data_IF_894076547622
#
_entry.id   IF_894076547622
#
_cell.length_a   1.000
_cell.length_b   1.000
_cell.length_c   1.000
_cell.angle_alpha   90.00
_cell.angle_beta   90.00
_cell.angle_gamma   90.00
#
_symmetry.space_group_name_H-M   'P 1'
#
loop_
_entity.id
_entity.type
_entity.pdbx_description
1 polymer ?
#
# COMPACT_ATOMS: atom_id res chain seq x y z
N UNK A 1 -14.64 -1.00 -19.63
CA UNK A 1 -13.27 -0.82 -19.21
C UNK A 1 -12.10 -0.49 -19.84
N UNK A 2 -11.24 0.24 -19.18
CA UNK A 2 -9.91 1.19 -19.68
C UNK A 2 -8.98 -0.31 -20.57
N UNK A 3 -8.22 -0.04 -21.68
CA UNK A 3 -8.15 -1.46 -22.21
C UNK A 3 -6.54 -1.42 -21.61
N UNK A 4 -6.15 -0.18 -20.77
CA UNK A 4 -5.25 -0.67 -20.29
C UNK A 4 -4.96 -1.45 -19.31
N UNK A 5 -6.13 -1.37 -17.99
CA UNK A 5 -6.13 -1.61 -16.69
C UNK A 5 -6.65 -3.29 -16.76
N UNK A 6 -7.50 -3.41 -17.66
CA UNK A 6 -7.45 -5.44 -18.03
C UNK A 6 -6.77 -5.98 -19.18
N UNK A 7 -6.82 -7.11 -19.09
CA UNK A 7 -5.85 -7.72 -20.03
C UNK A 7 -6.65 -9.47 -19.75
N UNK A 8 -6.82 -10.16 -21.07
CA UNK A 8 -7.61 -11.76 -21.24
C UNK A 8 -6.26 -12.06 -21.03
N UNK A 9 -5.54 -13.08 -20.10
CA UNK A 9 -4.63 -14.10 -20.02
C UNK A 9 -4.60 -15.12 -20.78
N UNK A 10 -5.54 -15.60 -20.84
CA UNK A 10 -6.09 -17.21 -20.80
C UNK A 10 -7.28 -17.18 -21.52
N UNK A 11 -7.82 -18.18 -22.10
CA UNK A 11 -9.73 -18.88 -22.69
C UNK A 11 -9.26 -19.75 -22.54
N UNK A 12 -10.38 -20.55 -21.82
CA UNK A 12 -10.83 -22.36 -22.01
C UNK A 12 -11.93 -22.29 -22.03
N UNK A 13 -12.34 -23.01 -23.02
CA UNK A 13 -13.71 -23.92 -23.32
C UNK A 13 -14.22 -24.68 -23.24
N UNK A 14 -15.18 -25.04 -22.22
CA UNK A 14 -15.47 -26.43 -22.04
C UNK A 14 -16.94 -26.62 -22.95
N UNK A 15 -17.02 -27.91 -23.01
CA UNK A 15 -18.55 -28.00 -24.43
C UNK A 15 -18.59 -29.59 -23.87
N UNK A 16 -19.88 -29.85 -24.06
CA UNK A 16 -20.22 -31.81 -23.68
C UNK A 16 -19.71 -32.66 -24.52
N UNK A 17 -19.11 -32.18 -25.75
CA UNK A 17 -18.34 -33.03 -26.51
C UNK A 17 -17.49 -33.71 -25.77
N UNK A 18 -16.27 -32.88 -24.85
CA UNK A 18 -15.27 -33.15 -24.49
C UNK A 18 -15.77 -33.58 -22.82
N UNK A 19 -16.78 -34.20 -22.64
CA UNK A 19 -17.07 -35.08 -21.29
C UNK A 19 -17.44 -34.15 -19.82
N UNK A 20 -17.14 -32.64 -20.56
CA UNK A 20 -17.11 -32.26 -18.96
C UNK A 20 -18.38 -32.17 -18.38
N UNK A 21 -18.52 -31.62 -16.85
CA UNK A 21 -19.44 -31.69 -16.74
C UNK A 21 -19.72 -30.49 -16.52
N UNK A 22 -20.96 -30.62 -16.87
CA UNK A 22 -22.26 -29.02 -16.64
C UNK A 22 -23.80 -29.44 -16.10
N UNK A 23 -23.87 -27.63 -15.77
CA UNK A 23 -25.59 -27.92 -15.29
C UNK A 23 -26.13 -28.46 -15.84
N UNK A 24 -27.28 -28.62 -16.02
CA UNK A 24 -28.38 -28.70 -16.55
C UNK A 24 -28.50 -27.52 -17.89
N UNK A 25 -29.09 -28.13 -19.00
CA UNK A 25 -29.53 -26.81 -20.02
C UNK A 25 -28.23 -25.95 -20.11
N UNK A 26 -26.53 -26.62 -19.90
CA UNK A 26 -25.98 -25.39 -20.68
C UNK A 26 -24.90 -26.57 -21.34
N UNK A 27 -24.76 -25.84 -22.40
CA UNK A 27 -23.97 -26.25 -23.52
C UNK A 27 -22.85 -26.49 -23.92
N UNK A 28 -22.18 -24.90 -23.54
CA UNK A 28 -20.83 -24.51 -23.59
C UNK A 28 -20.66 -23.56 -22.59
N UNK A 29 -19.62 -23.75 -21.69
CA UNK A 29 -19.33 -22.86 -21.00
C UNK A 29 -17.59 -22.27 -21.13
N UNK A 30 -17.27 -20.65 -21.43
CA UNK A 30 -16.33 -20.32 -21.42
C UNK A 30 -15.85 -19.37 -20.53
N UNK A 31 -14.23 -19.87 -19.97
CA UNK A 31 -14.06 -19.39 -18.84
C UNK A 31 -12.45 -17.84 -19.31
N UNK A 32 -12.59 -16.77 -19.31
CA UNK A 32 -11.78 -15.97 -19.36
C UNK A 32 -11.15 -15.68 -18.21
N UNK A 33 -10.02 -15.71 -18.39
CA UNK A 33 -8.92 -15.16 -17.51
C UNK A 33 -8.17 -13.63 -17.79
N UNK A 34 -8.92 -12.89 -16.66
CA UNK A 34 -8.33 -11.69 -16.68
C UNK A 34 -7.08 -11.17 -16.16
N UNK A 35 -6.25 -10.74 -16.49
CA UNK A 35 -5.08 -9.92 -15.45
C UNK A 35 -5.45 -8.24 -14.98
N UNK A 36 -6.25 -7.85 -14.28
CA UNK A 36 -5.92 -6.60 -13.54
C UNK A 36 -5.44 -5.85 -12.84
N UNK A 37 -4.68 -5.03 -13.32
CA UNK A 37 -3.74 -4.11 -12.64
C UNK A 37 -4.32 -2.94 -11.50
N UNK A 38 -4.33 -3.23 -10.39
CA UNK A 38 -4.84 -2.26 -9.19
C UNK A 38 -3.88 -1.33 -8.99
N UNK A 39 -3.97 0.09 -9.11
CA UNK A 39 -3.24 1.41 -8.50
C UNK A 39 -3.19 1.26 -7.25
N UNK A 40 -2.36 2.29 -6.64
CA UNK A 40 -2.72 1.96 -5.16
C UNK A 40 -3.79 3.34 -4.82
N UNK A 41 -4.41 3.53 -3.78
CA UNK A 41 -5.16 4.43 -3.32
C UNK A 41 -5.58 4.82 -2.06
N UNK A 42 -6.08 5.99 -1.74
CA UNK A 42 -6.13 5.96 -0.22
C UNK A 42 -6.95 4.71 0.39
N UNK A 43 -6.33 4.62 1.43
CA UNK A 43 -7.04 2.87 2.30
C UNK A 43 -6.33 1.80 2.44
N UNK A 44 -5.51 2.12 1.37
CA UNK A 44 -4.51 0.45 0.93
C UNK A 44 -3.00 0.71 1.61
N UNK A 45 -2.70 -0.55 2.54
CA UNK A 45 -1.99 -0.96 3.02
C UNK A 45 -0.13 -0.95 2.18
N UNK A 46 0.50 -0.06 2.62
CA UNK A 46 1.74 -0.25 2.70
C UNK A 46 3.03 -0.90 3.61
N UNK A 47 3.79 -1.18 3.70
CA UNK A 47 5.05 -1.47 4.09
C UNK A 47 6.52 -1.69 3.97
N UNK A 48 7.39 -0.95 5.15
CA UNK A 48 8.76 -1.63 4.17
C UNK A 48 8.96 -2.76 4.99
N UNK A 49 10.60 -3.10 5.24
CA UNK A 49 11.08 -4.21 5.32
C UNK A 49 11.54 -4.01 6.80
N UNK A 50 11.16 -2.98 7.66
CA UNK A 50 11.77 -3.09 8.86
C UNK A 50 10.64 -3.25 10.42
N UNK A 51 9.42 -3.47 10.13
CA UNK A 51 8.29 -3.60 10.95
C UNK A 51 7.40 -1.84 10.48
N UNK A 52 7.30 -1.25 9.74
CA UNK A 52 7.01 0.09 9.56
C UNK A 52 5.95 0.01 8.52
N UNK A 53 4.42 -0.27 9.13
CA UNK A 53 3.55 -0.45 7.97
C UNK A 53 2.50 1.14 8.49
N UNK A 54 1.73 0.99 7.29
CA UNK A 54 1.30 2.29 6.99
C UNK A 54 -0.37 2.11 6.09
N UNK A 55 -1.59 2.87 6.50
CA UNK A 55 -2.35 3.20 5.16
C UNK A 55 -1.96 4.65 4.47
N UNK A 56 -2.45 4.18 3.07
CA UNK A 56 -2.05 5.65 2.44
C UNK A 56 -3.45 6.31 2.86
N UNK A 57 -3.05 7.44 3.20
CA UNK A 57 -4.09 8.51 3.34
C UNK A 57 -4.64 9.50 2.22
N UNK A 58 -3.88 9.58 1.45
CA UNK A 58 -3.98 10.46 0.19
C UNK A 58 -2.79 10.24 -0.77
N UNK A 59 -3.51 10.30 -2.23
CA UNK A 59 -2.96 10.41 -3.15
C UNK A 59 -2.87 11.70 -4.15
N UNK A 60 -1.76 12.43 -3.72
CA UNK A 60 -1.90 13.78 -4.80
C UNK A 60 -1.60 13.72 -5.95
N UNK A 61 -1.47 15.14 -7.37
CA UNK A 61 -0.75 15.20 -7.98
C UNK A 61 0.80 15.08 -7.86
N UNK A 62 1.18 14.90 -9.18
CA UNK A 62 2.75 14.72 -8.71
C UNK A 62 3.29 16.37 -8.62
N UNK A 63 2.51 17.32 -9.45
CA UNK A 63 2.50 18.61 -8.79
C UNK A 63 2.62 19.05 -7.63
N UNK A 64 1.55 18.84 -6.71
CA UNK A 64 1.56 19.03 -5.57
C UNK A 64 2.60 18.14 -4.39
N UNK A 65 3.01 17.27 -4.76
CA UNK A 65 3.80 16.59 -4.05
C UNK A 65 5.39 17.29 -3.89
N UNK A 66 6.02 17.58 -2.06
CA UNK A 66 7.46 18.05 -2.42
C UNK A 66 8.68 17.80 -3.20
N UNK A 67 9.20 18.97 -4.01
CA UNK A 67 10.32 18.17 -4.67
C UNK A 67 11.75 18.70 -4.54
N UNK A 68 12.83 17.77 -4.38
CA UNK A 68 14.02 18.24 -4.74
C UNK A 68 14.79 19.19 -5.51
N UNK A 69 16.02 20.04 -5.19
CA UNK A 69 16.35 20.97 -5.93
C UNK A 69 16.53 20.75 -6.95
N UNK A 70 16.54 19.36 -7.86
CA UNK A 70 16.95 19.23 -9.19
C UNK A 70 15.60 19.05 -10.12
N UNK A 71 14.52 19.43 -8.90
CA UNK A 71 13.08 19.36 -9.56
C UNK A 71 12.27 18.08 -9.41
N UNK A 72 12.89 16.96 -9.04
CA UNK A 72 12.37 15.60 -9.19
C UNK A 72 11.53 15.77 -7.83
N UNK A 73 9.73 15.35 -8.12
CA UNK A 73 8.94 14.93 -6.79
C UNK A 73 9.40 13.80 -6.47
N UNK A 74 8.96 13.90 -5.23
CA UNK A 74 8.84 12.59 -3.87
C UNK A 74 7.85 11.41 -4.87
N UNK A 75 7.85 10.43 -4.28
CA UNK A 75 7.16 9.24 -4.30
C UNK A 75 5.87 9.44 -3.47
N UNK A 76 6.70 9.46 -2.11
CA UNK A 76 5.54 8.82 -0.84
C UNK A 76 6.19 10.30 0.10
N UNK A 77 5.52 10.42 0.71
CA UNK A 77 5.71 11.45 2.22
C UNK A 77 4.97 10.56 3.65
N UNK A 78 6.00 9.84 4.35
CA UNK A 78 6.11 9.24 5.55
C UNK A 78 6.15 10.46 6.77
N UNK A 79 5.14 9.87 7.75
CA UNK A 79 4.87 10.47 8.99
C UNK A 79 5.97 9.89 9.97
N UNK A 80 7.06 10.65 10.11
CA UNK A 80 8.46 10.25 10.88
C UNK A 80 7.74 9.91 12.62
N UNK A 81 6.48 10.20 13.06
CA UNK A 81 6.13 10.11 14.30
C UNK A 81 5.60 8.23 14.46
N UNK A 82 5.92 7.65 13.57
CA UNK A 82 5.99 6.16 13.59
C UNK A 82 6.96 5.62 13.78
N UNK A 83 8.32 6.34 13.94
CA UNK A 83 10.13 5.94 14.13
C UNK A 83 9.83 5.78 15.74
N UNK A 84 10.26 7.06 16.62
CA UNK A 84 10.74 7.15 17.35
C UNK A 84 9.95 5.77 19.10
N UNK A 85 9.03 5.51 19.17
CA UNK A 85 8.04 4.81 19.57
C UNK A 85 8.52 3.53 19.39
N UNK A 86 8.59 2.96 18.01
CA UNK A 86 8.61 1.82 17.80
C UNK A 86 9.75 0.97 17.45
N UNK A 87 11.23 2.00 18.14
CA UNK A 87 12.52 1.58 17.88
C UNK A 87 12.85 0.66 16.53
N UNK A 88 12.56 1.23 15.65
CA UNK A 88 12.97 0.83 14.03
C UNK A 88 13.73 1.73 13.31
N UNK A 89 14.78 2.27 13.94
CA UNK A 89 15.65 2.98 13.47
C UNK A 89 16.40 2.59 11.88
N UNK A 90 16.48 1.41 11.30
CA UNK A 90 17.06 1.03 10.81
C UNK A 90 16.38 0.91 9.32
N UNK A 91 15.01 1.89 9.10
CA UNK A 91 14.61 2.35 8.37
C UNK A 91 15.11 3.65 7.64
N UNK A 92 15.51 4.50 8.69
CA UNK A 92 16.26 5.95 8.50
C UNK A 92 17.59 5.55 7.88
N UNK A 93 18.19 4.83 8.35
CA UNK A 93 19.81 3.81 7.79
C UNK A 93 19.70 3.89 6.36
N UNK A 94 18.23 2.99 5.86
CA UNK A 94 18.24 2.27 4.87
C UNK A 94 17.83 4.06 3.87
N UNK A 95 16.80 4.93 4.15
CA UNK A 95 16.97 5.53 3.30
C UNK A 95 18.38 6.26 3.25
N UNK A 96 19.05 6.65 4.30
CA UNK A 96 20.20 7.11 3.66
C UNK A 96 21.13 6.85 2.87
N UNK A 97 21.10 5.09 3.12
CA UNK A 97 22.39 4.33 2.49
C UNK A 97 21.81 4.36 1.32
N UNK A 98 20.54 3.98 0.56
CA UNK A 98 19.79 4.06 -0.42
C UNK A 98 20.04 5.45 -0.99
N UNK A 99 20.01 6.38 -0.82
CA UNK A 99 20.50 7.86 -1.68
C UNK A 99 21.85 7.66 -1.96
N UNK A 100 22.81 6.98 -1.13
CA UNK A 100 24.33 7.37 -1.48
C UNK A 100 24.39 5.99 -2.60
N UNK A 101 23.28 5.18 -2.54
CA UNK A 101 23.73 4.09 -3.59
C UNK A 101 23.43 4.13 -4.86
N UNK A 102 22.11 5.18 -5.12
CA UNK A 102 21.12 5.28 -5.97
C UNK A 102 22.77 6.33 -6.38
N UNK A 103 23.32 7.48 -6.06
CA UNK A 103 24.06 8.11 -6.49
C UNK A 103 25.31 7.74 -6.69
N UNK A 104 25.89 6.66 -6.36
CA UNK A 104 27.04 6.13 -6.71
C UNK A 104 26.89 4.78 -7.85
N UNK A 105 25.61 4.79 -8.19
CA UNK A 105 24.89 3.46 -8.86
C UNK A 105 25.18 2.07 -8.56
N UNK A 106 25.20 1.73 -6.67
CA UNK A 106 25.53 0.75 -6.25
C UNK A 106 24.54 -0.12 -5.94
N UNK A 107 24.51 -0.92 -5.88
CA UNK A 107 23.62 -2.46 -5.30
C UNK A 107 24.08 -2.67 -4.06
N UNK A 108 24.13 -2.12 -2.75
CA UNK A 108 24.50 -2.51 -1.67
C UNK A 108 23.47 -4.00 -0.77
N UNK A 109 24.21 -4.94 -0.05
CA UNK A 109 24.05 -5.75 0.71
C UNK A 109 24.36 -5.92 1.71
N UNK A 110 23.07 -5.58 2.64
CA UNK A 110 23.65 -5.27 4.31
C UNK A 110 22.89 -6.67 4.88
N UNK A 111 23.61 -7.89 4.83
CA UNK A 111 23.21 -9.15 6.04
C UNK A 111 22.85 -8.70 7.21
N UNK A 112 21.77 -9.36 7.83
CA UNK A 112 21.57 -8.84 8.96
C UNK A 112 21.98 -9.00 10.16
N UNK A 113 22.98 -9.77 10.32
CA UNK A 113 24.37 -9.39 11.33
C UNK A 113 25.81 -8.72 11.20
N UNK A 114 25.66 -8.68 9.29
CA UNK A 114 27.24 -8.00 8.94
C UNK A 114 26.70 -6.69 8.10
N UNK A 115 26.05 -6.47 8.56
CA UNK A 115 25.53 -4.75 7.99
C UNK A 115 26.52 -3.94 7.86
N UNK A 116 25.83 -2.38 7.22
CA UNK A 116 26.59 -1.50 7.45
C UNK A 116 26.26 -0.58 8.51
N UNK A 117 27.35 0.01 9.22
CA UNK A 117 27.53 0.65 10.16
C UNK A 117 27.19 1.96 10.12
N UNK A 118 26.99 2.94 11.03
CA UNK A 118 26.31 4.59 10.68
C UNK A 118 27.63 5.12 9.87
N UNK A 119 28.90 5.11 10.85
CA UNK A 119 30.38 5.32 9.89
C UNK A 119 30.73 5.09 8.34
N UNK A 120 30.15 3.84 7.79
CA UNK A 120 30.19 3.23 6.95
C UNK A 120 29.11 3.98 5.67
N UNK A 121 27.41 4.10 6.36
CA UNK A 121 27.16 5.02 5.67
C UNK A 121 27.25 6.74 5.38
N UNK A 122 27.95 7.30 6.58
CA UNK A 122 28.68 8.46 6.63
C UNK A 122 29.10 8.91 4.98
N UNK A 123 30.69 7.79 5.05
CA UNK A 123 31.61 7.71 3.96
C UNK A 123 30.69 7.12 2.79
N UNK A 124 30.03 6.80 2.55
CA UNK A 124 29.48 6.84 1.04
C UNK A 124 28.28 7.94 0.85
N UNK A 125 27.94 8.29 2.26
CA UNK A 125 26.89 9.85 1.33
C UNK A 125 28.17 10.80 1.31
N UNK A 126 29.39 10.91 1.34
CA UNK A 126 30.48 11.96 1.30
C UNK A 126 30.99 11.28 -0.13
N UNK A 127 31.11 10.18 0.11
CA UNK A 127 31.93 9.59 -1.40
C UNK A 127 30.66 9.82 -2.82
N UNK A 128 29.35 9.99 -2.12
CA UNK A 128 28.18 10.42 -3.71
C UNK A 128 28.54 12.34 -3.22
N UNK A 129 28.99 12.91 -2.89
CA UNK A 129 28.89 14.30 -2.78
C UNK A 129 27.27 15.08 -1.79
N UNK A 130 26.77 13.72 -1.36
CA UNK A 130 25.48 14.25 -0.44
C UNK A 130 26.37 14.92 0.82
N UNK A 131 25.42 15.31 1.44
CA UNK A 131 25.27 15.64 2.74
C UNK A 131 25.66 14.57 4.10
N UNK A 132 26.31 14.48 5.18
CA UNK A 132 26.97 13.37 5.95
C UNK A 132 25.03 13.32 6.51
N UNK A 133 24.40 14.18 6.93
CA UNK A 133 23.56 14.20 7.98
C UNK A 133 22.20 13.45 6.82
N UNK A 134 22.48 13.04 5.70
CA UNK A 134 21.47 12.71 4.83
C UNK A 134 20.09 13.53 4.50
N UNK A 135 20.09 14.66 4.13
CA UNK A 135 18.72 15.73 4.63
C UNK A 135 19.29 16.27 3.49
N UNK A 136 17.91 17.28 3.09
CA UNK A 136 18.16 17.53 1.90
C UNK A 136 16.99 18.91 2.08
N UNK A 137 16.98 19.51 0.72
CA UNK A 137 16.43 21.38 0.97
C UNK A 137 15.26 20.69 0.28
N UNK A 138 14.04 20.52 0.67
CA UNK A 138 12.82 20.29 -0.12
C UNK A 138 12.02 21.92 -0.85
N UNK A 139 11.17 21.69 -1.59
CA UNK A 139 10.38 22.53 -1.84
C UNK A 139 8.91 22.60 -1.85
N UNK A 140 8.34 23.09 -1.60
CA UNK A 140 6.61 22.45 -1.62
C UNK A 140 5.89 22.82 -2.82
N UNK A 141 5.27 21.48 -3.34
CA UNK A 141 4.73 21.65 -4.74
C UNK A 141 3.58 22.64 -4.91
N UNK A 142 2.78 22.96 -3.87
CA UNK A 142 1.32 23.98 -4.21
C UNK A 142 2.05 25.33 -3.95
N UNK A 143 3.22 25.75 -2.50
CA UNK A 143 2.96 27.19 -2.65
C UNK A 143 4.58 27.56 -3.42
N UNK A 144 5.31 26.67 -3.75
CA UNK A 144 6.94 26.91 -4.30
C UNK A 144 7.88 27.47 -3.26
N UNK A 145 7.56 27.39 -1.88
CA UNK A 145 8.49 27.65 -1.09
C UNK A 145 9.24 26.69 -0.68
N UNK A 146 10.38 27.05 -0.41
CA UNK A 146 11.31 26.29 0.63
C UNK A 146 10.84 25.51 2.03
N UNK A 147 10.79 24.60 2.09
CA UNK A 147 10.31 24.14 3.73
C UNK A 147 11.50 24.60 4.46
N UNK A 148 11.63 25.00 5.89
CA UNK A 148 11.86 25.70 6.69
C UNK A 148 13.51 25.25 7.19
N UNK A 149 12.99 23.60 7.69
CA UNK A 149 14.04 22.71 8.32
C UNK A 149 14.49 21.74 6.63
N UNK A 150 16.18 21.49 6.36
CA UNK A 150 15.57 19.90 6.14
C UNK A 150 15.33 19.26 6.00
N UNK A 151 14.92 18.13 5.44
CA UNK A 151 14.13 16.62 5.27
C UNK A 151 15.35 15.63 4.86
N UNK A 152 14.76 14.67 5.92
CA UNK A 152 15.56 13.22 5.48
C UNK A 152 14.44 12.62 4.32
N UNK A 153 15.63 12.39 2.82
CA UNK A 153 15.13 12.20 2.19
C UNK A 153 16.17 10.96 1.21
N UNK A 154 15.47 9.82 0.39
CA UNK A 154 16.32 9.22 -0.20
C UNK A 154 15.66 7.90 -0.80
N UNK A 155 15.89 6.57 -0.87
CA UNK A 155 15.37 5.28 -1.15
C UNK A 155 14.99 4.43 -0.96
N UNK A 156 13.89 3.87 -0.25
CA UNK A 156 13.98 2.88 0.98
C UNK A 156 12.80 1.95 -0.57
N UNK A 157 12.75 0.71 0.22
CA UNK A 157 12.38 -0.60 -0.31
C UNK A 157 11.07 -0.28 0.50
N UNK A 158 9.73 -0.42 -0.98
CA UNK A 158 8.41 -0.14 0.05
C UNK A 158 7.54 -1.46 -0.62
N UNK A 159 6.89 -1.76 0.21
CA UNK A 159 5.86 -3.16 -0.24
C UNK A 159 4.36 -2.53 -0.61
N UNK A 160 3.55 -2.42 -1.09
CA UNK A 160 2.09 -2.71 -1.25
C UNK A 160 0.93 -3.83 -0.84
N UNK A 161 0.84 -4.52 0.10
CA UNK A 161 0.41 -5.64 0.67
C UNK A 161 -0.51 -5.90 0.29
N UNK A 162 -1.39 -6.90 0.07
CA UNK A 162 -2.90 -7.40 -0.19
C UNK A 162 -3.69 -6.92 0.57
N UNK A 163 -3.90 -6.12 1.44
CA UNK A 163 -4.90 -5.65 2.40
C UNK A 163 -5.40 -4.49 1.79
N UNK A 164 -6.03 -4.78 0.19
CA UNK A 164 -6.50 -3.06 -0.48
C UNK A 164 -8.32 -3.00 -0.05
N UNK A 165 -8.20 -2.01 -0.06
CA UNK A 165 -9.78 -1.12 0.86
C UNK A 165 -10.57 -1.61 0.28
N UNK A 166 -10.63 -1.65 -0.81
CA UNK A 166 -11.74 -2.44 -2.53
C UNK A 166 -12.35 -4.09 -1.89
N UNK A 167 -11.46 -4.75 -1.51
CA UNK A 167 -11.86 -6.20 -1.05
C UNK A 167 -12.78 -6.05 -0.07
N UNK A 168 -12.49 -4.62 1.37
CA UNK A 168 -12.76 -4.76 2.57
C UNK A 168 -14.09 -3.59 2.78
N UNK A 169 -13.79 -2.94 2.17
CA UNK A 169 -15.00 -1.85 2.14
C UNK A 169 -16.14 -2.89 1.85
N UNK A 170 -17.31 -2.35 2.53
CA UNK A 170 -19.03 -2.82 2.28
C UNK A 170 -19.99 -2.30 2.90
N UNK A 171 -20.43 -2.40 2.49
CA UNK A 171 -21.95 -2.08 3.10
C UNK A 171 -23.49 -2.75 2.49
N UNK A 172 -24.36 -2.66 3.36
CA UNK A 172 -25.62 -3.50 2.81
C UNK A 172 -26.77 -2.36 3.83
N UNK A 173 -28.17 -2.41 2.74
CA UNK A 173 -29.55 -1.91 3.28
C UNK A 173 -30.36 -3.17 3.41
N UNK A 174 -30.17 -3.93 2.41
CA UNK A 174 -31.09 -4.92 2.63
C UNK A 174 -29.96 -6.33 1.45
N UNK A 175 -30.26 -7.50 1.95
CA UNK A 175 -29.93 -8.37 0.97
C UNK A 175 -30.52 -9.93 1.52
N UNK A 176 -29.60 -11.17 1.29
CA UNK A 176 -29.83 -12.53 1.31
C UNK A 176 -29.87 -12.33 3.80
N UNK A 177 -30.75 -13.14 3.89
CA UNK A 177 -31.31 -14.02 5.02
C UNK A 177 -30.69 -15.33 4.97
N UNK A 178 -30.51 -16.03 5.86
CA UNK A 178 -30.68 -17.32 6.54
C UNK A 178 -31.66 -17.85 6.23
N UNK A 179 -31.74 -19.11 5.81
CA UNK A 179 -32.66 -20.05 5.97
C UNK A 179 -33.19 -20.14 6.89
N UNK A 180 -32.21 -20.96 8.53
CA UNK A 180 -32.88 -21.79 9.60
C UNK A 180 -32.84 -20.28 10.39
N UNK A 181 -32.02 -18.92 10.43
CA UNK A 181 -32.46 -18.56 11.51
C UNK A 181 -33.00 -16.91 10.78
N UNK A 182 -33.28 -16.55 9.79
CA UNK A 182 -33.57 -15.31 9.01
C UNK A 182 -33.38 -14.39 9.36
N UNK A 183 -32.15 -14.34 10.03
CA UNK A 183 -31.21 -13.41 9.94
C UNK A 183 -30.05 -12.77 9.05
N UNK A 184 -29.88 -11.69 8.76
CA UNK A 184 -28.65 -11.33 7.72
C UNK A 184 -27.77 -12.23 7.75
N UNK A 185 -26.93 -12.85 6.59
CA UNK A 185 -25.64 -13.30 6.19
C UNK A 185 -24.71 -12.90 6.79
N UNK A 186 -23.51 -13.08 7.60
CA UNK A 186 -22.14 -12.60 7.67
C UNK A 186 -21.47 -12.35 6.13
N UNK A 187 -20.42 -11.50 6.46
CA UNK A 187 -18.94 -10.96 5.26
C UNK A 187 -19.31 -10.50 4.48
N UNK A 188 -18.92 -9.91 3.78
CA UNK A 188 -18.70 -9.15 2.22
C UNK A 188 -19.34 -10.19 0.91
N UNK A 189 -18.76 -11.61 1.18
CA UNK A 189 -18.83 -12.40 -0.34
C UNK A 189 -20.27 -12.88 -0.06
N UNK A 190 -21.24 -12.68 0.66
CA UNK A 190 -22.77 -12.94 0.58
C UNK A 190 -23.10 -11.98 1.09
N UNK A 191 -22.94 -10.71 0.15
CA UNK A 191 -23.37 -9.13 1.11
C UNK A 191 -24.15 -9.23 2.05
N UNK A 192 -23.57 -9.66 3.66
CA UNK A 192 -23.91 -9.96 4.84
C UNK A 192 -23.71 -8.56 5.20
N UNK A 193 -24.64 -8.53 6.12
CA UNK A 193 -24.52 -7.27 7.45
C UNK A 193 -23.81 -7.43 8.49
N UNK A 194 -23.49 -6.20 9.31
CA UNK A 194 -23.02 -6.25 10.19
C UNK A 194 -23.56 -7.06 11.94
N UNK A 195 -22.88 -7.70 12.73
CA UNK A 195 -23.29 -7.78 13.62
C UNK A 195 -23.72 -7.00 14.62
N UNK A 196 -25.30 -6.64 15.04
CA UNK A 196 -24.97 -5.80 16.39
C UNK A 196 -25.47 -6.16 17.47
N UNK A 197 -24.65 -7.11 18.65
CA UNK A 197 -24.71 -8.06 19.47
C UNK A 197 -25.51 -7.54 20.78
N UNK A 198 -24.87 -7.69 21.94
CA UNK A 198 -25.83 -7.42 23.33
C UNK A 198 -24.90 -6.25 23.70
N UNK A 199 -23.63 -6.50 24.00
CA UNK A 199 -22.30 -5.21 24.09
C UNK A 199 -23.20 -4.11 22.90
N UNK A 200 -23.17 -4.10 22.07
CA UNK A 200 -23.34 -2.79 21.50
C UNK A 200 -24.58 -2.30 21.48
N UNK A 201 -25.46 -2.97 21.72
CA UNK A 201 -26.96 -2.85 22.49
C UNK A 201 -26.48 -1.76 23.56
N UNK A 202 -26.11 -2.20 24.67
CA UNK A 202 -25.62 -1.31 26.32
C UNK A 202 -25.15 -0.28 25.73
N UNK A 203 -23.83 -0.58 24.80
CA UNK A 203 -23.29 0.90 24.52
C UNK A 203 -24.13 2.29 23.71
N UNK A 204 -24.89 1.80 23.11
CA UNK A 204 -26.02 2.26 22.48
C UNK A 204 -27.01 3.25 23.72
N UNK A 205 -27.40 2.48 24.44
CA UNK A 205 -28.08 2.48 26.10
C UNK A 205 -27.64 3.48 26.88
N UNK A 206 -26.06 3.36 26.78
CA UNK A 206 -25.14 3.85 27.71
C UNK A 206 -25.10 5.56 26.81
N UNK A 207 -25.74 5.61 25.92
CA UNK A 207 -25.73 7.52 24.89
C UNK A 207 -26.67 7.51 24.84
N UNK A 208 -28.13 7.11 25.79
CA UNK A 208 -29.37 7.10 25.42
C UNK A 208 -30.06 7.18 24.13
N UNK A 209 -29.58 6.38 23.32
CA UNK A 209 -29.77 6.05 21.89
C UNK A 209 -31.05 5.16 21.92
#
# INVERSE_FOLDING_TARGET
GDVYKRQVVDVKVFTRANSDEMSPGVNKVVRVYIAQKRKIQAGDKMAGRHGNKGVVSRVLPQEDMPFLPDGRPLDIVLNPLGVPSRMNIGQVLEVHLGYAAMALGWKMMTPVFDGAHEDDIRECLKLAGLREDGKTTLTDGRTGEKFDNPVTVGYMYYLKLHHLVDDKIHARSTGPYSLVTQQPLGGKAQFGGQRFGEMEVWALEAYGA
#
